data_IF_034712770046
#
_entry.id   IF_034712770046
#
_cell.length_a   1.000
_cell.length_b   1.000
_cell.length_c   1.000
_cell.angle_alpha   90.00
_cell.angle_beta   90.00
_cell.angle_gamma   90.00
#
_symmetry.space_group_name_H-M   'P 1'
#
loop_
_entity.id
_entity.type
_entity.pdbx_description
1 polymer ?
#
# COMPACT_ATOMS: atom_id res chain seq x y z
N UNK A 1 -20.62 34.31 -27.99
CA UNK A 1 -20.30 32.86 -28.95
C UNK A 1 -19.39 32.34 -28.27
N UNK A 2 -20.43 30.87 -27.80
CA UNK A 2 -19.38 29.77 -26.49
C UNK A 2 -18.08 29.67 -26.65
N UNK A 3 -17.25 29.73 -25.92
CA UNK A 3 -15.81 29.10 -26.30
C UNK A 3 -16.47 27.91 -25.65
N UNK A 4 -16.45 26.89 -26.86
CA UNK A 4 -16.28 25.82 -26.36
C UNK A 4 -15.63 25.06 -25.61
N UNK A 5 -16.03 25.17 -24.09
CA UNK A 5 -15.19 24.06 -23.26
C UNK A 5 -14.98 22.43 -23.44
N UNK A 6 -13.91 22.58 -24.00
CA UNK A 6 -12.91 21.25 -24.30
C UNK A 6 -12.15 21.04 -22.99
N UNK A 7 -13.63 20.66 -22.20
CA UNK A 7 -12.71 19.86 -21.16
C UNK A 7 -12.99 17.84 -20.86
N UNK A 8 -11.75 18.46 -22.21
CA UNK A 8 -11.85 16.55 -22.26
C UNK A 8 -10.95 16.85 -20.80
N UNK A 9 -11.81 15.83 -20.20
CA UNK A 9 -11.44 14.97 -18.55
C UNK A 9 -10.14 14.42 -18.49
N UNK A 10 -9.08 15.46 -17.95
CA UNK A 10 -7.99 15.00 -18.25
C UNK A 10 -7.98 13.93 -17.26
N UNK A 11 -7.72 12.17 -18.13
CA UNK A 11 -7.57 11.25 -17.50
C UNK A 11 -6.78 10.85 -16.20
N UNK A 12 -6.83 11.18 -14.94
CA UNK A 12 -5.86 10.81 -14.38
C UNK A 12 -5.25 9.96 -13.95
N UNK A 13 -3.97 9.65 -14.21
CA UNK A 13 -3.06 8.63 -13.95
C UNK A 13 -3.29 7.98 -12.83
N UNK A 14 -3.17 6.57 -12.79
CA UNK A 14 -3.77 5.71 -11.81
C UNK A 14 -2.27 5.16 -11.23
N UNK A 15 -2.11 5.22 -10.00
CA UNK A 15 -0.48 4.70 -9.74
C UNK A 15 -1.04 3.70 -8.71
N UNK A 16 -0.74 2.72 -8.99
CA UNK A 16 -1.27 1.45 -8.16
C UNK A 16 0.33 0.82 -6.70
N UNK A 17 0.18 1.04 -5.68
CA UNK A 17 1.40 0.69 -5.03
C UNK A 17 0.98 -0.22 -3.92
N UNK A 18 1.79 -1.15 -4.71
CA UNK A 18 2.13 -2.62 -3.89
C UNK A 18 2.90 -2.60 -2.83
N UNK A 19 2.58 -3.09 -1.49
CA UNK A 19 3.81 -3.08 -0.25
C UNK A 19 3.54 -4.36 0.04
N UNK A 20 4.62 -4.94 0.22
CA UNK A 20 4.71 -6.19 0.26
C UNK A 20 5.56 -6.82 2.24
N UNK A 21 4.56 -6.99 2.91
CA UNK A 21 5.19 -7.34 4.10
C UNK A 21 5.74 -8.58 4.72
N UNK A 22 6.82 -8.74 4.74
CA UNK A 22 6.80 -10.38 5.42
C UNK A 22 6.70 -10.19 6.74
N UNK A 23 5.69 -11.19 7.53
CA UNK A 23 5.63 -11.40 8.36
C UNK A 23 5.74 -12.59 9.46
N UNK A 24 7.33 -13.26 8.98
CA UNK A 24 8.00 -14.45 9.23
C UNK A 24 8.44 -14.40 10.84
N UNK A 25 8.50 -15.20 11.70
CA UNK A 25 8.71 -15.00 12.81
C UNK A 25 10.43 -14.61 12.88
N UNK A 26 11.18 -14.39 11.87
CA UNK A 26 12.59 -13.56 12.09
C UNK A 26 12.33 -12.06 12.40
N UNK A 27 10.78 -11.78 11.74
CA UNK A 27 10.58 -9.75 11.54
C UNK A 27 10.15 -10.01 13.08
N UNK A 28 10.03 -10.74 14.09
CA UNK A 28 9.87 -10.26 15.67
C UNK A 28 10.93 -9.03 16.63
N UNK A 29 12.06 -9.66 15.99
CA UNK A 29 13.23 -8.19 16.08
C UNK A 29 13.32 -6.85 15.88
N UNK A 30 12.43 -6.79 14.63
CA UNK A 30 12.13 -5.82 13.94
C UNK A 30 10.79 -5.32 13.53
N UNK A 31 9.85 -5.89 14.39
CA UNK A 31 8.67 -5.38 14.24
C UNK A 31 7.65 -4.17 14.25
N UNK A 32 8.59 -3.38 15.22
CA UNK A 32 8.31 -2.18 15.07
C UNK A 32 8.98 -1.29 13.74
N UNK A 33 9.89 -1.22 13.38
CA UNK A 33 10.64 -0.53 12.48
C UNK A 33 9.80 -1.41 11.09
N UNK A 34 9.54 -2.39 10.94
CA UNK A 34 8.34 -2.66 9.76
C UNK A 34 6.68 -2.27 9.67
N UNK A 35 6.69 -2.00 10.65
CA UNK A 35 4.91 -1.27 11.06
C UNK A 35 5.47 0.49 10.89
N UNK A 36 6.91 1.14 11.66
CA UNK A 36 7.14 1.84 11.32
C UNK A 36 6.90 2.91 9.94
N UNK A 37 8.04 1.59 8.70
CA UNK A 37 8.78 1.56 7.64
C UNK A 37 7.71 1.70 6.80
N UNK A 38 6.36 0.90 7.02
CA UNK A 38 4.79 0.64 6.30
C UNK A 38 4.44 2.45 6.95
N UNK A 39 4.28 2.19 7.81
CA UNK A 39 3.64 3.94 7.83
C UNK A 39 3.99 5.07 7.15
N UNK A 40 5.23 5.18 7.24
CA UNK A 40 5.95 6.34 6.85
C UNK A 40 6.23 6.63 5.25
N UNK A 41 6.34 5.41 4.67
CA UNK A 41 5.67 5.02 3.21
C UNK A 41 4.48 5.34 2.90
N UNK A 42 3.34 5.16 3.53
CA UNK A 42 1.91 5.35 3.74
C UNK A 42 1.65 7.07 3.26
N UNK A 43 2.73 7.18 4.21
CA UNK A 43 2.40 9.01 4.26
C UNK A 43 3.29 9.81 3.57
N UNK A 44 4.35 9.08 2.64
CA UNK A 44 4.75 9.23 1.71
C UNK A 44 3.81 9.51 0.15
N UNK A 45 3.58 8.40 -0.11
CA UNK A 45 2.42 7.72 -1.10
C UNK A 45 1.33 9.35 -0.81
N UNK A 46 0.64 9.42 0.26
CA UNK A 46 -0.13 10.06 0.83
C UNK A 46 0.18 12.01 0.03
N UNK A 47 1.42 12.60 0.33
CA UNK A 47 2.19 13.28 0.22
C UNK A 47 2.18 13.72 -1.47
N UNK A 48 2.14 12.48 -2.17
CA UNK A 48 2.75 11.92 -3.28
C UNK A 48 1.24 12.97 -3.78
N UNK A 49 0.30 11.84 -3.48
CA UNK A 49 -1.16 12.11 -4.01
C UNK A 49 -1.60 13.75 -4.01
N UNK A 50 -1.34 14.14 -2.99
CA UNK A 50 -1.84 15.71 -2.35
C UNK A 50 -0.93 16.33 -3.47
N UNK A 51 0.61 16.46 -3.60
CA UNK A 51 0.93 16.94 -4.69
C UNK A 51 0.76 17.27 -6.11
N UNK A 52 0.12 16.24 -6.41
CA UNK A 52 -0.24 15.47 -7.99
C UNK A 52 -1.45 15.64 -7.68
N UNK A 53 -2.51 15.74 -7.43
CA UNK A 53 -4.21 15.88 -7.01
C UNK A 53 -4.83 15.99 -8.18
N UNK A 54 -4.17 17.36 -9.38
CA UNK A 54 -5.15 17.01 -10.69
C UNK A 54 -4.49 16.11 -11.71
N UNK A 55 -3.46 15.31 -11.35
CA UNK A 55 -3.05 14.65 -12.75
C UNK A 55 -2.72 13.43 -12.25
N UNK A 56 -2.56 12.95 -10.74
CA UNK A 56 -2.70 11.35 -10.63
C UNK A 56 -3.48 11.03 -9.32
N UNK A 57 -3.59 9.50 -9.06
CA UNK A 57 -4.98 9.28 -8.53
C UNK A 57 -3.77 7.94 -8.01
N UNK A 58 -4.17 7.86 -6.34
CA UNK A 58 -2.87 6.75 -6.01
C UNK A 58 -3.86 5.81 -4.91
N UNK A 59 -3.13 4.77 -5.38
CA UNK A 59 -3.85 3.26 -4.86
C UNK A 59 -3.05 2.74 -3.85
N UNK A 60 -3.20 1.76 -2.71
CA UNK A 60 -2.39 1.25 -2.25
C UNK A 60 -3.02 -0.17 -1.63
N UNK A 61 -2.11 -1.07 -1.90
CA UNK A 61 -2.18 -2.64 -1.71
C UNK A 61 -1.08 -2.82 -0.75
N UNK A 62 -1.35 -3.78 0.31
CA UNK A 62 -1.00 -3.99 1.50
C UNK A 62 -0.84 -5.66 1.41
N UNK A 63 0.07 -6.45 1.55
CA UNK A 63 -0.16 -7.75 1.12
C UNK A 63 0.75 -8.46 2.51
N UNK A 64 0.43 -9.00 3.39
CA UNK A 64 1.51 -9.61 4.32
C UNK A 64 1.21 -11.06 4.42
N UNK A 65 2.88 -11.27 4.16
CA UNK A 65 2.30 -13.09 3.94
C UNK A 65 3.04 -13.81 4.86
N UNK A 66 3.07 -14.68 5.54
CA UNK A 66 3.62 -15.88 5.61
C UNK A 66 3.58 -17.47 5.87
N UNK A 67 4.36 -18.47 5.65
CA UNK A 67 3.87 -20.01 5.83
C UNK A 67 2.87 -20.55 6.25
N UNK A 68 2.29 -19.28 7.15
CA UNK A 68 0.50 -19.90 7.43
C UNK A 68 -0.30 -19.49 6.61
N UNK A 69 -0.32 -18.27 6.25
CA UNK A 69 -0.99 -17.94 5.21
C UNK A 69 -0.71 -16.01 4.63
N UNK A 70 -1.04 -15.90 3.56
CA UNK A 70 -0.99 -14.42 2.81
C UNK A 70 -2.18 -13.90 2.77
N UNK A 71 -2.14 -12.43 3.22
CA UNK A 71 -3.37 -11.85 3.69
C UNK A 71 -3.22 -10.02 2.99
N UNK A 72 -4.64 -10.27 2.45
CA UNK A 72 -4.52 -8.89 1.68
C UNK A 72 -5.18 -7.71 2.50
N UNK A 73 -4.19 -6.92 3.64
CA UNK A 73 -4.94 -6.04 4.71
C UNK A 73 -5.53 -5.00 3.67
N UNK A 74 -4.78 -4.32 2.57
CA UNK A 74 -5.60 -2.99 1.64
C UNK A 74 -5.39 -4.14 0.02
N UNK A 75 -7.04 -3.97 0.00
CA UNK A 75 -6.53 -4.20 -1.71
C UNK A 75 -7.10 -2.95 -2.46
N UNK A 76 -6.41 -2.64 -3.06
CA UNK A 76 -6.58 -1.45 -4.01
C UNK A 76 -6.99 -0.26 -3.50
N UNK A 77 -6.80 -0.17 -2.25
CA UNK A 77 -7.58 0.94 -1.86
C UNK A 77 -6.95 2.67 -1.66
N UNK A 78 -8.13 3.46 -2.28
CA UNK A 78 -6.88 4.96 -2.44
C UNK A 78 -6.76 5.22 -0.88
N UNK A 79 -5.47 5.78 -1.43
CA UNK A 79 -4.51 6.30 -0.17
C UNK A 79 -5.63 6.90 0.42
N UNK A 80 -6.24 7.95 0.77
CA UNK A 80 -6.90 8.74 1.25
C UNK A 80 -8.28 8.13 2.30
N UNK A 81 -8.05 6.80 1.86
CA UNK A 81 -8.99 6.04 3.17
C UNK A 81 -7.84 4.71 3.73
N UNK A 82 -6.58 4.37 3.05
CA UNK A 82 -5.54 3.64 3.70
C UNK A 82 -5.47 4.00 4.66
N UNK A 83 -5.49 3.60 6.08
CA UNK A 83 -4.85 3.70 7.42
C UNK A 83 -3.57 3.19 7.70
N UNK A 84 -2.80 4.03 8.75
CA UNK A 84 -1.58 2.99 9.24
C UNK A 84 -1.87 1.82 10.37
N UNK A 85 -0.60 0.89 10.18
CA UNK A 85 -0.99 -0.32 10.94
C UNK A 85 -0.46 -0.14 12.10
N UNK A 86 -1.42 -0.62 13.34
CA UNK A 86 -1.16 -0.99 14.57
C UNK A 86 -0.20 -1.93 14.72
N UNK A 87 0.62 -2.24 15.64
CA UNK A 87 1.18 -3.06 16.32
C UNK A 87 0.44 -4.69 16.69
N UNK A 88 -0.87 -4.45 17.09
CA UNK A 88 -1.56 -5.34 16.87
C UNK A 88 -2.30 -5.77 15.31
N UNK A 89 -1.91 -5.28 14.56
CA UNK A 89 -2.19 -5.68 13.76
C UNK A 89 -1.14 -6.27 12.32
N UNK A 90 0.28 -6.70 13.03
CA UNK A 90 1.05 -6.68 12.19
C UNK A 90 1.53 -8.02 14.00
N UNK A 91 1.67 -9.55 13.29
CA UNK A 91 2.52 -9.95 14.56
C UNK A 91 2.96 -11.28 13.39
N UNK A 92 4.31 -11.25 13.87
CA UNK A 92 5.07 -11.93 13.38
C UNK A 92 5.01 -13.50 13.35
N UNK A 93 4.76 -14.43 12.58
CA UNK A 93 4.59 -16.08 13.05
C UNK A 93 5.53 -16.74 11.76
N UNK A 94 5.38 -17.54 12.29
CA UNK A 94 6.17 -19.15 10.97
C UNK A 94 7.44 -18.70 9.91
N UNK A 95 7.39 -19.13 8.67
CA UNK A 95 8.60 -19.37 7.75
C UNK A 95 7.99 -18.19 6.97
N UNK A 96 8.95 -18.02 5.53
CA UNK A 96 9.23 -16.65 4.91
C UNK A 96 8.75 -17.92 3.48
N UNK A 97 7.68 -17.71 3.00
CA UNK A 97 7.15 -17.79 1.79
C UNK A 97 6.86 -16.99 0.56
N UNK A 98 8.18 -16.23 0.27
CA UNK A 98 8.54 -14.93 -0.34
C UNK A 98 7.92 -14.85 -1.61
N UNK A 99 7.95 -16.18 -2.54
CA UNK A 99 7.89 -16.53 -3.92
C UNK A 99 5.94 -16.97 -4.25
N UNK A 100 5.53 -17.19 -3.40
CA UNK A 100 4.17 -17.12 -3.06
C UNK A 100 3.23 -16.30 -3.07
N UNK A 101 3.84 -14.91 -1.86
CA UNK A 101 3.19 -13.87 -2.01
C UNK A 101 3.10 -13.04 -2.98
N UNK A 102 4.66 -12.75 -4.01
CA UNK A 102 4.61 -12.19 -5.28
C UNK A 102 3.63 -12.86 -6.81
N UNK A 103 4.04 -14.22 -6.64
CA UNK A 103 2.51 -14.43 -7.33
C UNK A 103 1.18 -14.52 -7.17
N UNK A 104 0.96 -14.12 -6.48
CA UNK A 104 -0.44 -13.77 -5.97
C UNK A 104 -0.72 -12.48 -6.23
N UNK A 105 0.15 -10.97 -6.12
CA UNK A 105 -0.06 -9.72 -6.08
C UNK A 105 -0.08 -9.45 -7.67
#
# INVERSE_FOLDING_TARGET
>A
MEELKDKTAMQKTQIFNVIILDRSGSMQRIRQAAVDGFNETLVGIKKAQEKFADTQEHFVSLVTFCSCETCNVFDKVPVGKAHPLSMNDYEPCCSTPLYDAMGFT
#
